data_IF_406885940820
#
_entry.id   IF_406885940820
#
_cell.length_a   1.000
_cell.length_b   1.000
_cell.length_c   1.000
_cell.angle_alpha   90.00
_cell.angle_beta   90.00
_cell.angle_gamma   90.00
#
_symmetry.space_group_name_H-M   'P 1'
#
loop_
_entity.id
_entity.type
_entity.pdbx_description
1 polymer ?
#
# COMPACT_ATOMS: atom_id res chain seq x y z
N UNK A 1 -12.56 -24.75 8.16
CA UNK A 1 -11.82 -23.38 8.13
C UNK A 1 -11.52 -23.68 9.63
N UNK A 2 -9.88 -23.74 9.71
CA UNK A 2 -9.45 -24.50 11.52
C UNK A 2 -9.01 -22.85 11.42
N UNK A 3 -9.01 -22.60 12.63
CA UNK A 3 -8.77 -21.07 13.09
C UNK A 3 -7.65 -21.25 14.38
N UNK A 4 -6.57 -20.54 14.64
CA UNK A 4 -5.84 -20.56 15.77
C UNK A 4 -6.20 -19.06 15.97
N UNK A 5 -5.91 -19.01 17.56
CA UNK A 5 -5.71 -17.68 18.30
C UNK A 5 -4.23 -17.55 18.71
N UNK A 6 -3.67 -16.60 18.87
CA UNK A 6 -2.05 -16.05 19.47
C UNK A 6 -2.22 -14.85 20.29
N UNK A 7 -2.13 -14.88 21.80
CA UNK A 7 -2.16 -13.75 22.40
C UNK A 7 -0.58 -13.48 21.87
N UNK A 8 -0.04 -11.92 21.79
CA UNK A 8 0.81 -10.75 22.02
C UNK A 8 1.31 -10.55 22.77
N UNK A 9 1.22 -10.59 23.54
CA UNK A 9 1.06 -9.34 24.85
C UNK A 9 2.09 -9.58 25.77
N UNK A 10 2.75 -10.95 25.94
CA UNK A 10 4.25 -11.21 26.60
C UNK A 10 5.10 -12.04 25.68
N UNK A 11 4.71 -12.02 23.90
CA UNK A 11 5.68 -12.55 23.18
C UNK A 11 6.43 -11.70 22.17
N UNK A 12 7.85 -12.02 22.18
CA UNK A 12 8.87 -10.92 21.47
C UNK A 12 8.35 -11.35 20.18
N UNK A 13 8.40 -10.24 19.06
CA UNK A 13 8.46 -10.19 17.25
C UNK A 13 8.50 -11.45 16.82
N UNK A 14 9.96 -11.80 17.17
CA UNK A 14 10.62 -12.84 16.55
C UNK A 14 9.87 -14.65 16.78
N UNK A 15 9.53 -14.21 18.13
CA UNK A 15 8.78 -15.81 18.44
C UNK A 15 7.20 -15.81 17.98
N UNK A 16 6.37 -15.08 18.15
CA UNK A 16 5.71 -14.70 17.64
C UNK A 16 5.37 -14.89 15.56
N UNK A 17 6.56 -14.21 15.16
CA UNK A 17 6.81 -14.77 13.73
C UNK A 17 7.05 -16.10 13.78
N UNK A 18 8.09 -16.80 14.20
CA UNK A 18 8.34 -18.18 14.42
C UNK A 18 6.91 -19.22 14.58
N UNK A 19 6.01 -18.51 15.69
CA UNK A 19 5.00 -19.20 15.97
C UNK A 19 3.91 -19.26 14.81
N UNK A 20 3.65 -18.18 13.95
CA UNK A 20 2.88 -17.98 12.92
C UNK A 20 3.21 -18.94 11.95
N UNK A 21 4.45 -19.05 11.20
CA UNK A 21 5.43 -19.64 10.07
C UNK A 21 4.86 -20.93 10.32
N UNK A 22 4.87 -21.54 11.57
CA UNK A 22 4.48 -22.99 11.96
C UNK A 22 3.07 -23.20 11.98
N UNK A 23 2.39 -22.56 12.69
CA UNK A 23 0.74 -22.29 12.51
C UNK A 23 0.21 -22.40 10.89
N UNK A 24 0.40 -21.68 10.32
CA UNK A 24 0.36 -21.19 8.76
C UNK A 24 -0.34 -22.37 8.11
N UNK A 25 0.74 -24.09 8.10
CA UNK A 25 0.97 -24.90 7.75
C UNK A 25 -0.23 -25.85 7.73
N UNK A 26 -1.23 -25.27 9.00
CA UNK A 26 -1.92 -26.69 9.80
C UNK A 26 -3.30 -25.80 9.92
N UNK A 27 -3.36 -23.84 9.52
CA UNK A 27 -4.36 -24.04 9.64
C UNK A 27 -4.51 -22.02 8.54
N UNK A 28 -6.09 -22.14 8.45
CA UNK A 28 -7.03 -21.72 7.58
C UNK A 28 -6.78 -20.22 7.64
N UNK A 29 -6.72 -19.94 9.04
CA UNK A 29 -7.03 -18.67 9.79
C UNK A 29 -6.26 -18.27 11.16
N UNK A 30 -5.34 -17.46 11.51
CA UNK A 30 -4.14 -16.89 12.58
C UNK A 30 -5.18 -15.51 13.05
N UNK A 31 -5.66 -15.34 14.11
CA UNK A 31 -6.04 -14.03 15.24
C UNK A 31 -4.94 -14.10 15.84
N UNK A 32 -4.47 -12.84 16.19
CA UNK A 32 -3.15 -12.36 16.54
C UNK A 32 -3.99 -11.36 17.54
N UNK A 33 -4.11 -11.85 18.88
CA UNK A 33 -4.70 -10.82 20.26
C UNK A 33 -3.67 -10.13 20.80
N UNK A 34 -4.20 -8.41 21.31
CA UNK A 34 -3.13 -7.82 22.09
C UNK A 34 -1.63 -7.32 21.29
N UNK A 35 -1.79 -7.10 20.19
CA UNK A 35 -0.72 -7.33 19.13
C UNK A 35 -0.02 -5.55 19.77
N UNK A 36 -0.21 -4.89 20.71
CA UNK A 36 0.44 -3.77 21.75
C UNK A 36 1.49 -2.89 20.17
N UNK A 37 1.25 -2.77 19.44
CA UNK A 37 1.52 -2.01 18.66
C UNK A 37 2.76 -2.61 18.29
N UNK A 38 2.97 -3.67 18.23
CA UNK A 38 4.23 -4.38 18.36
C UNK A 38 5.05 -4.51 16.71
N UNK A 39 6.47 -4.21 16.80
CA UNK A 39 6.68 -3.73 15.04
C UNK A 39 7.08 -5.30 14.64
N UNK A 40 7.12 -5.55 13.32
CA UNK A 40 7.76 -6.53 12.66
C UNK A 40 6.60 -7.79 12.23
N UNK A 41 5.27 -7.30 12.48
CA UNK A 41 4.33 -8.62 12.95
C UNK A 41 3.99 -9.07 11.19
N UNK A 42 3.76 -10.14 11.48
CA UNK A 42 3.38 -10.99 9.80
C UNK A 42 5.08 -11.32 8.97
N UNK A 43 6.17 -10.72 9.75
CA UNK A 43 7.16 -10.60 8.73
C UNK A 43 7.66 -11.73 8.07
N UNK A 44 8.01 -11.84 6.42
CA UNK A 44 8.12 -13.04 5.86
C UNK A 44 7.20 -14.11 5.91
N UNK A 45 6.56 -13.80 5.64
CA UNK A 45 5.62 -15.16 5.52
C UNK A 45 4.92 -15.87 4.14
N UNK A 46 5.20 -17.06 3.91
CA UNK A 46 5.22 -17.36 2.83
C UNK A 46 4.29 -18.25 2.24
N UNK A 47 3.35 -18.84 3.51
CA UNK A 47 1.88 -19.72 3.40
C UNK A 47 0.68 -18.23 2.84
N UNK A 48 -0.55 -18.61 2.10
CA UNK A 48 -1.46 -18.21 1.55
C UNK A 48 -2.17 -18.27 2.52
N UNK A 49 -2.43 -17.93 4.11
CA UNK A 49 -3.21 -18.27 5.03
C UNK A 49 -3.74 -16.73 5.57
N UNK A 50 -4.81 -16.63 6.24
CA UNK A 50 -5.43 -15.68 6.83
C UNK A 50 -4.86 -14.54 8.14
N UNK A 51 -4.16 -14.10 7.68
CA UNK A 51 -3.82 -13.45 9.37
C UNK A 51 -4.61 -12.30 9.86
N UNK A 52 -5.14 -11.93 10.84
CA UNK A 52 -5.97 -10.92 11.89
C UNK A 52 -5.01 -10.66 12.62
N UNK A 53 -4.57 -8.92 12.34
CA UNK A 53 -3.71 -8.52 13.72
C UNK A 53 -5.05 -7.84 14.59
N UNK A 54 -5.47 -8.27 15.75
CA UNK A 54 -6.58 -7.60 16.39
C UNK A 54 -6.20 -6.51 17.53
N UNK A 55 -6.05 -4.97 16.47
CA UNK A 55 -5.63 -4.04 16.84
C UNK A 55 -4.40 -3.43 16.42
N UNK A 56 -3.66 -2.50 16.96
CA UNK A 56 -2.48 -1.75 16.11
C UNK A 56 -1.55 -2.34 15.80
N UNK A 57 -0.39 -2.49 14.71
CA UNK A 57 0.73 -2.86 14.55
C UNK A 57 1.89 -2.07 14.45
N UNK A 58 3.18 -2.23 14.75
CA UNK A 58 3.85 -1.37 14.75
C UNK A 58 4.50 -0.72 13.60
N UNK A 59 6.22 -0.88 13.46
CA UNK A 59 7.06 -0.59 11.85
C UNK A 59 6.64 -1.97 11.34
N UNK A 60 7.03 -1.94 10.08
CA UNK A 60 7.43 -3.12 9.17
C UNK A 60 6.20 -3.88 9.00
N UNK A 61 5.03 -4.31 9.71
CA UNK A 61 3.84 -5.09 9.93
C UNK A 61 3.54 -5.31 8.58
N UNK A 62 3.64 -7.12 7.81
CA UNK A 62 3.44 -7.57 6.91
C UNK A 62 4.54 -7.59 5.90
N UNK A 63 6.09 -7.23 6.17
CA UNK A 63 6.81 -6.82 5.52
C UNK A 63 7.45 -8.11 4.86
N UNK A 64 7.61 -8.29 3.24
CA UNK A 64 8.04 -9.30 2.54
C UNK A 64 7.31 -10.72 2.78
N UNK A 65 6.11 -10.07 2.84
CA UNK A 65 5.12 -11.55 3.04
C UNK A 65 4.81 -11.80 1.24
N UNK A 66 4.40 -13.06 1.02
CA UNK A 66 4.18 -14.05 -0.02
C UNK A 66 3.07 -14.76 -0.07
N UNK A 67 2.07 -14.00 -0.30
CA UNK A 67 0.72 -14.90 -0.49
C UNK A 67 -0.40 -14.89 0.44
N UNK A 68 0.46 -13.99 1.64
CA UNK A 68 -0.68 -14.35 2.82
C UNK A 68 -1.48 -13.40 2.45
N UNK A 69 -2.83 -13.42 3.48
CA UNK A 69 -3.87 -12.19 3.18
C UNK A 69 -4.14 -11.66 4.89
N UNK A 70 -3.22 -10.31 5.24
CA UNK A 70 -3.15 -9.75 6.53
C UNK A 70 -4.24 -8.87 6.71
N UNK A 71 -5.33 -8.82 7.73
CA UNK A 71 -5.95 -7.73 8.47
C UNK A 71 -5.54 -7.15 9.19
N UNK A 72 -5.34 -5.54 9.24
CA UNK A 72 -5.07 -5.25 10.79
C UNK A 72 -6.14 -4.53 11.00
N UNK A 73 -7.25 -4.37 12.36
CA UNK A 73 -8.42 -3.87 12.63
C UNK A 73 -7.80 -2.53 13.41
N UNK A 74 -6.99 -2.42 13.43
CA UNK A 74 -6.11 -0.80 14.03
C UNK A 74 -5.13 -0.27 12.94
N UNK A 75 -4.02 0.56 13.68
CA UNK A 75 -3.32 1.51 12.74
C UNK A 75 -2.30 0.62 12.37
N UNK A 76 -1.13 0.92 11.44
CA UNK A 76 0.15 0.47 11.10
C UNK A 76 1.32 1.52 11.17
N UNK A 77 2.33 0.71 11.70
CA UNK A 77 3.17 2.02 11.97
C UNK A 77 4.03 2.46 10.38
N UNK A 78 4.80 2.30 10.31
CA UNK A 78 6.05 3.09 8.90
C UNK A 78 6.14 1.37 8.00
N UNK A 79 6.54 1.78 7.32
CA UNK A 79 6.77 0.85 6.35
C UNK A 79 5.66 -0.76 5.98
N UNK A 80 4.42 -0.73 6.44
CA UNK A 80 3.66 -1.81 6.07
C UNK A 80 3.27 -2.64 4.63
N UNK A 81 3.49 -3.64 4.59
CA UNK A 81 3.83 -4.50 3.50
C UNK A 81 4.51 -4.36 2.56
N UNK A 82 5.86 -3.44 2.93
CA UNK A 82 7.04 -3.13 2.30
C UNK A 82 7.65 -4.77 1.83
N UNK A 83 8.51 -4.48 0.65
CA UNK A 83 8.81 -5.40 -0.25
C UNK A 83 7.93 -6.78 -0.15
N UNK A 84 6.81 -6.63 0.17
CA UNK A 84 5.59 -8.21 -0.17
C UNK A 84 5.89 -8.05 -1.73
N UNK A 85 5.41 -9.62 -1.98
CA UNK A 85 5.65 -10.04 -3.75
C UNK A 85 4.32 -10.56 -4.12
N UNK A 86 3.50 -10.97 -3.44
CA UNK A 86 2.17 -11.47 -3.53
C UNK A 86 1.14 -11.32 -2.03
N UNK A 87 -0.25 -11.43 -2.35
CA UNK A 87 -1.18 -11.38 -1.33
C UNK A 87 -1.64 -9.76 -0.97
N UNK A 88 -2.30 -9.89 -0.03
CA UNK A 88 -3.12 -8.79 0.38
C UNK A 88 -3.01 -8.09 2.05
N UNK A 89 -2.66 -6.89 2.23
CA UNK A 89 -2.69 -6.56 3.20
C UNK A 89 -3.83 -5.51 3.68
N UNK A 90 -4.69 -5.41 4.11
CA UNK A 90 -5.87 -4.71 4.66
C UNK A 90 -5.47 -3.85 5.82
N UNK A 91 -5.88 -2.46 6.05
CA UNK A 91 -5.50 -1.89 7.51
C UNK A 91 -6.77 -0.94 7.56
N UNK A 92 -7.73 -1.18 8.62
CA UNK A 92 -8.47 -0.20 8.60
C UNK A 92 -8.54 1.07 9.69
N UNK A 93 -7.34 1.09 10.16
CA UNK A 93 -6.88 2.54 10.29
C UNK A 93 -6.15 3.60 9.35
N UNK A 94 -5.13 4.47 9.75
CA UNK A 94 -4.69 4.99 8.85
C UNK A 94 -3.04 4.28 9.18
N UNK A 95 -1.99 4.68 8.24
CA UNK A 95 -0.72 4.00 8.27
C UNK A 95 0.48 5.36 7.97
N UNK A 96 1.21 4.67 8.68
CA UNK A 96 2.33 5.87 8.51
C UNK A 96 3.27 5.77 7.40
N UNK A 97 4.47 6.47 7.29
CA UNK A 97 5.43 6.52 5.99
C UNK A 97 5.63 5.10 5.15
N UNK A 98 5.81 5.27 3.83
CA UNK A 98 6.18 4.41 3.23
C UNK A 98 5.59 2.99 3.16
N UNK A 99 4.40 2.99 3.26
CA UNK A 99 3.33 2.16 2.78
C UNK A 99 3.51 1.29 1.48
N UNK A 100 3.70 0.18 1.37
CA UNK A 100 3.89 -0.55 0.20
C UNK A 100 4.92 -0.27 -0.30
N UNK A 101 6.12 0.69 0.39
CA UNK A 101 7.34 0.39 -0.31
C UNK A 101 7.94 -0.64 -1.03
N UNK A 102 8.62 -0.54 -2.00
CA UNK A 102 9.14 -1.87 -2.61
C UNK A 102 8.93 -2.88 -3.34
N UNK A 103 7.14 -2.78 -3.03
CA UNK A 103 6.28 -4.05 -3.29
C UNK A 103 6.78 -4.55 -4.94
N UNK A 104 6.80 -5.69 -5.37
CA UNK A 104 6.34 -6.43 -6.40
C UNK A 104 5.01 -7.20 -6.71
N UNK A 105 4.36 -6.89 -5.79
CA UNK A 105 2.69 -7.75 -6.71
C UNK A 105 2.10 -7.73 -5.17
N UNK A 106 0.78 -7.85 -5.29
CA UNK A 106 0.12 -8.08 -4.29
C UNK A 106 -1.24 -6.83 -4.04
N UNK A 107 -2.12 -6.66 -3.25
CA UNK A 107 -2.68 -5.23 -2.75
C UNK A 107 -2.98 -4.54 -1.20
N UNK A 108 -2.37 -3.70 -1.15
CA UNK A 108 -2.44 -3.17 0.14
C UNK A 108 -3.74 -1.97 -0.01
N UNK A 109 -4.39 -2.06 1.66
CA UNK A 109 -5.32 -1.00 1.54
C UNK A 109 -5.31 -0.41 2.52
N UNK A 110 -5.35 0.69 3.07
CA UNK A 110 -5.23 1.65 4.45
C UNK A 110 -6.65 2.52 4.02
N UNK A 111 -7.56 2.39 4.81
CA UNK A 111 -8.75 2.64 5.09
C UNK A 111 -9.28 4.39 5.61
N UNK A 112 -7.62 5.08 6.30
CA UNK A 112 -7.46 6.27 6.76
C UNK A 112 -6.77 6.97 5.78
N UNK A 113 -5.85 7.87 6.23
CA UNK A 113 -4.66 8.87 5.71
C UNK A 113 -3.33 7.50 5.71
N UNK A 114 -2.67 8.29 4.81
CA UNK A 114 -1.26 7.69 4.86
C UNK A 114 -0.21 8.78 4.92
N UNK A 115 0.95 7.94 5.76
CA UNK A 115 2.21 8.85 5.72
C UNK A 115 2.97 9.52 4.06
N UNK A 116 3.88 9.88 4.63
CA UNK A 116 4.76 9.86 3.22
C UNK A 116 5.07 9.36 2.24
N UNK A 117 5.86 9.03 1.26
CA UNK A 117 6.83 8.10 0.82
C UNK A 117 5.61 7.08 0.31
N UNK A 118 4.92 6.80 0.55
CA UNK A 118 3.57 5.81 -0.49
C UNK A 118 4.21 5.25 -1.58
N UNK A 119 4.49 3.89 -1.99
CA UNK A 119 4.48 3.69 -2.72
C UNK A 119 6.23 3.69 -3.15
N UNK A 120 6.82 4.22 -2.39
CA UNK A 120 8.72 4.42 -2.61
C UNK A 120 8.92 3.16 -3.40
N UNK A 121 9.44 3.71 -4.59
CA UNK A 121 10.60 2.25 -5.62
C UNK A 121 9.98 1.06 -5.56
N UNK A 122 7.83 1.21 -5.55
CA UNK A 122 7.52 0.35 -6.03
C UNK A 122 7.50 -0.34 -7.45
N UNK A 123 7.53 -1.59 -7.52
CA UNK A 123 7.77 -2.23 -9.15
C UNK A 123 6.64 -2.96 -9.90
N UNK A 124 5.41 -3.23 -9.14
CA UNK A 124 3.97 -3.74 -9.63
C UNK A 124 3.23 -3.60 -8.21
N UNK A 125 2.06 -4.28 -8.54
CA UNK A 125 1.09 -4.33 -7.48
C UNK A 125 0.08 -3.05 -7.28
N UNK A 126 -0.74 -3.12 -6.38
CA UNK A 126 -2.13 -1.83 -5.77
C UNK A 126 -1.64 -1.70 -4.54
N UNK A 127 -1.89 -0.43 -4.96
CA UNK A 127 -1.84 0.73 -3.07
C UNK A 127 -2.83 1.12 -3.04
N UNK A 128 -4.07 0.85 -2.31
CA UNK A 128 -5.19 2.06 -2.14
C UNK A 128 -5.33 2.79 -0.72
N UNK A 129 -5.41 3.93 -0.82
CA UNK A 129 -5.76 4.50 0.52
C UNK A 129 -7.06 5.45 0.06
N UNK A 130 -8.02 5.31 1.30
CA UNK A 130 -9.24 5.91 1.61
C UNK A 130 -8.92 7.44 2.28
N UNK A 131 -8.07 7.93 2.67
CA UNK A 131 -7.75 9.49 3.04
C UNK A 131 -6.84 9.99 2.22
N UNK A 132 -5.86 10.97 2.66
CA UNK A 132 -5.02 11.82 1.85
C UNK A 132 -4.08 10.86 1.83
N UNK A 133 -3.01 11.18 1.02
CA UNK A 133 -1.45 10.91 0.86
C UNK A 133 -0.19 12.00 0.94
N UNK A 134 0.73 11.45 2.00
CA UNK A 134 2.14 12.65 2.29
C UNK A 134 2.62 12.55 0.82
N UNK A 135 4.07 13.48 1.77
CA UNK A 135 4.79 13.71 0.62
C UNK A 135 5.24 13.09 -0.29
N UNK A 136 5.42 13.18 -1.46
CA UNK A 136 6.24 12.08 -2.48
C UNK A 136 6.12 11.01 -2.49
N UNK A 137 4.48 11.02 -2.90
CA UNK A 137 3.69 9.29 -3.15
C UNK A 137 4.32 9.07 -4.29
N UNK A 138 4.78 7.74 -4.38
CA UNK A 138 5.43 7.23 -5.78
C UNK A 138 6.83 8.01 -5.83
N UNK A 139 7.37 7.73 -4.98
CA UNK A 139 8.41 8.33 -5.31
C UNK A 139 9.59 7.26 -5.92
N UNK A 140 9.87 7.38 -7.38
CA UNK A 140 10.89 6.71 -7.93
C UNK A 140 9.99 4.73 -8.77
N UNK A 141 8.88 5.81 -8.29
CA UNK A 141 7.55 4.27 -8.87
C UNK A 141 8.39 3.74 -10.25
N UNK A 142 8.45 2.36 -10.26
CA UNK A 142 8.99 1.57 -11.29
C UNK A 142 7.28 0.73 -12.26
N UNK A 143 6.70 0.77 -11.37
CA UNK A 143 5.16 -0.16 -12.35
C UNK A 143 4.17 0.05 -10.81
N UNK A 144 3.08 -0.85 -11.72
CA UNK A 144 1.88 -1.00 -10.65
C UNK A 144 0.77 0.34 -10.61
N UNK A 145 0.22 -0.04 -9.63
CA UNK A 145 -0.70 1.95 -9.56
C UNK A 145 -0.59 2.45 -7.57
N UNK A 146 -0.85 3.19 -7.73
CA UNK A 146 -1.29 3.43 -6.21
C UNK A 146 -3.12 4.19 -6.98
N UNK A 147 -3.96 4.18 -6.07
CA UNK A 147 -4.90 4.98 -5.68
C UNK A 147 -5.36 5.84 -4.86
N UNK A 148 -5.28 7.09 -4.78
CA UNK A 148 -5.68 7.66 -3.27
C UNK A 148 -7.24 8.80 -3.75
N UNK A 149 -7.81 8.48 -2.65
CA UNK A 149 -9.68 8.81 -2.66
C UNK A 149 -9.09 10.64 -2.06
N UNK A 150 -8.25 10.74 -1.58
CA UNK A 150 -8.19 11.99 -0.90
C UNK A 150 -7.44 12.86 -1.26
N UNK A 151 -6.60 13.90 -0.61
CA UNK A 151 -5.62 14.87 -1.18
C UNK A 151 -4.15 13.89 -1.07
N UNK A 152 -3.43 14.23 -1.91
CA UNK A 152 -1.77 13.95 -2.17
C UNK A 152 -1.37 15.43 -1.80
N UNK A 153 -0.35 15.53 -0.68
CA UNK A 153 1.17 16.82 -0.77
C UNK A 153 1.64 16.49 -1.70
N UNK A 154 3.03 17.39 -1.43
CA UNK A 154 3.87 17.78 -2.07
C UNK A 154 4.49 16.78 -2.86
N UNK A 155 5.03 17.14 -4.30
CA UNK A 155 5.95 16.41 -5.07
C UNK A 155 5.54 15.01 -5.50
N UNK A 156 4.54 14.68 -5.69
CA UNK A 156 3.81 13.53 -5.95
C UNK A 156 4.10 12.63 -7.25
N UNK A 157 4.30 11.99 -6.92
CA UNK A 157 5.55 11.18 -7.99
C UNK A 157 6.34 11.75 -8.55
N UNK A 158 7.64 12.19 -7.56
CA UNK A 158 8.80 12.36 -7.91
C UNK A 158 9.48 11.52 -8.19
N UNK A 159 10.13 11.65 -9.81
CA UNK A 159 11.07 10.76 -10.87
C UNK A 159 10.39 9.25 -11.20
N UNK A 160 8.95 9.69 -11.01
CA UNK A 160 8.15 8.55 -11.72
C UNK A 160 8.79 7.84 -12.57
N UNK A 161 8.93 6.49 -12.93
CA UNK A 161 9.20 5.93 -14.47
C UNK A 161 8.28 5.10 -15.22
N UNK A 162 7.47 4.41 -14.24
CA UNK A 162 6.29 3.78 -14.55
C UNK A 162 5.12 3.34 -13.90
N UNK A 163 4.21 3.00 -14.09
CA UNK A 163 2.65 2.82 -13.08
C UNK A 163 2.38 4.20 -13.74
N UNK A 164 0.75 4.50 -12.49
CA UNK A 164 -0.38 5.19 -12.68
C UNK A 164 -0.43 5.46 -10.77
N UNK A 165 -0.57 6.64 -10.66
CA UNK A 165 -0.97 7.10 -9.69
C UNK A 165 -2.34 7.78 -9.85
N UNK A 166 -3.72 7.73 -9.66
CA UNK A 166 -4.67 7.69 -9.27
C UNK A 166 -5.10 8.50 -8.30
N UNK A 167 -5.99 9.78 -8.12
CA UNK A 167 -6.24 10.75 -7.13
C UNK A 167 -7.40 11.43 -7.50
N UNK A 168 -8.24 11.32 -6.70
CA UNK A 168 -9.54 11.60 -6.20
C UNK A 168 -10.12 12.76 -5.67
N UNK A 169 -8.56 13.43 -5.01
CA UNK A 169 -8.68 14.99 -4.15
C UNK A 169 -8.19 16.19 -5.15
N UNK A 170 -7.24 16.56 -4.29
CA UNK A 170 -6.28 17.70 -4.75
C UNK A 170 -4.75 17.04 -4.97
N UNK A 171 -4.12 17.15 -6.24
CA UNK A 171 -2.86 17.18 -6.00
C UNK A 171 -1.98 18.71 -5.82
N UNK A 172 -1.46 18.83 -4.49
CA UNK A 172 -0.75 19.85 -4.46
C UNK A 172 0.42 20.64 -5.22
N UNK A 173 1.49 19.52 -5.74
CA UNK A 173 2.47 19.52 -6.40
C UNK A 173 2.71 18.12 -6.64
N UNK A 174 3.43 18.67 -7.95
CA UNK A 174 3.95 17.37 -8.87
C UNK A 174 5.53 17.15 -8.78
N UNK A 175 6.07 16.10 -8.69
CA UNK A 175 7.68 16.17 -8.41
C UNK A 175 7.83 15.78 -9.92
N UNK A 176 9.55 15.62 -10.21
CA UNK A 176 9.83 15.39 -11.35
C UNK A 176 9.62 14.06 -12.39
N UNK A 177 9.60 15.01 -13.40
CA UNK A 177 9.21 13.74 -14.49
C UNK A 177 7.72 13.13 -14.73
N UNK A 178 6.60 13.71 -13.51
CA UNK A 178 5.34 13.55 -13.32
C UNK A 178 4.40 14.57 -14.46
N UNK A 179 3.47 14.08 -14.81
CA UNK A 179 2.60 15.15 -15.28
C UNK A 179 1.20 14.51 -15.08
N UNK A 180 0.20 15.17 -15.18
CA UNK A 180 -1.29 14.98 -14.74
C UNK A 180 -1.70 14.57 -15.67
N UNK A 181 -2.95 13.76 -16.57
CA UNK A 181 -3.80 13.25 -17.40
C UNK A 181 -5.50 12.92 -16.74
N UNK A 182 -6.00 13.15 -17.96
CA UNK A 182 -7.24 12.54 -17.47
C UNK A 182 -7.52 10.88 -17.73
N UNK A 183 -8.61 10.12 -17.29
CA UNK A 183 -8.69 8.74 -17.25
C UNK A 183 -9.76 8.75 -18.43
N UNK A 184 -9.37 7.68 -19.17
CA UNK A 184 -9.81 7.26 -19.95
C UNK A 184 -11.56 6.65 -19.47
N UNK A 185 -12.70 6.02 -20.10
CA UNK A 185 -13.82 5.62 -19.39
C UNK A 185 -13.54 3.83 -18.99
N UNK A 186 -12.85 3.80 -19.82
CA UNK A 186 -12.45 2.28 -19.83
C UNK A 186 -11.76 1.98 -18.27
N UNK A 187 -10.18 2.53 -17.85
CA UNK A 187 -10.53 3.18 -17.04
C UNK A 187 -10.56 3.61 -15.45
N UNK A 188 -11.13 4.43 -15.81
CA UNK A 188 -12.53 4.78 -15.17
C UNK A 188 -13.45 2.98 -14.22
N UNK A 189 -14.06 2.81 -15.23
CA UNK A 189 -14.37 1.48 -14.89
C UNK A 189 -14.00 0.35 -14.13
N UNK A 190 -12.84 0.00 -14.36
CA UNK A 190 -11.67 -1.06 -14.02
C UNK A 190 -11.23 -0.70 -12.36
N UNK A 191 -11.22 1.58 -12.23
CA UNK A 191 -10.85 1.51 -10.64
C UNK A 191 -12.66 1.67 -10.30
N UNK A 192 -13.41 1.80 -10.48
CA UNK A 192 -14.73 1.67 -10.08
C UNK A 192 -15.10 -0.28 -9.54
N UNK A 193 -14.51 -0.87 -10.24
CA UNK A 193 -14.67 -2.56 -10.04
C UNK A 193 -13.42 -3.02 -8.58
N UNK A 194 -12.40 -2.42 -9.17
CA UNK A 194 -11.13 -2.58 -7.81
C UNK A 194 -11.86 -2.18 -6.37
N UNK A 195 -12.00 -0.46 -6.43
CA UNK A 195 -12.48 0.35 -5.39
C UNK A 195 -14.18 -0.60 -4.76
N UNK A 196 -14.95 -0.83 -5.27
CA UNK A 196 -15.93 -1.69 -5.21
C UNK A 196 -15.75 -2.98 -4.34
N UNK A 197 -14.87 -3.77 -5.03
CA UNK A 197 -14.06 -5.22 -4.01
C UNK A 197 -14.08 -4.86 -2.91
N UNK A 198 -13.13 -4.00 -2.74
CA UNK A 198 -12.59 -3.52 -1.35
C UNK A 198 -13.84 -2.33 -0.40
N UNK A 199 -15.12 -2.13 -1.10
CA UNK A 199 -15.83 -1.41 -0.41
C UNK A 199 -15.95 -0.40 -0.31
N UNK A 200 -14.74 0.04 -0.90
CA UNK A 200 -14.92 1.90 -1.27
C UNK A 200 -16.39 2.30 -2.06
N UNK A 201 -17.30 3.13 -1.18
CA UNK A 201 -18.54 3.71 -2.14
C UNK A 201 -18.56 5.02 -2.58
N UNK A 202 -18.02 5.23 -3.74
CA UNK A 202 -17.99 6.30 -4.03
C UNK A 202 -19.03 6.75 -5.31
N UNK A 203 -19.81 8.00 -5.36
CA UNK A 203 -20.40 8.66 -6.52
C UNK A 203 -20.07 8.89 -7.96
N UNK A 204 -20.77 8.51 -8.92
CA UNK A 204 -20.51 8.87 -10.28
C UNK A 204 -19.56 10.09 -10.29
N UNK A 205 -20.42 11.17 -9.67
CA UNK A 205 -19.59 12.40 -9.17
C UNK A 205 -17.98 11.76 -9.14
N UNK A 206 -18.16 11.37 -8.25
CA UNK A 206 -16.76 11.42 -8.28
C UNK A 206 -15.85 10.80 -8.90
N UNK A 207 -16.05 9.73 -9.14
CA UNK A 207 -15.57 9.24 -10.26
C UNK A 207 -14.64 9.73 -11.24
N UNK A 208 -15.73 11.21 -11.36
CA UNK A 208 -15.14 12.07 -12.25
C UNK A 208 -14.41 12.76 -12.07
N UNK A 209 -14.11 12.91 -11.06
CA UNK A 209 -12.88 14.07 -10.57
C UNK A 209 -11.58 13.25 -10.68
N UNK A 210 -11.40 12.07 -10.51
CA UNK A 210 -10.23 10.81 -10.92
C UNK A 210 -9.07 12.18 -11.88
N UNK A 211 -8.10 12.23 -11.81
CA UNK A 211 -6.70 12.60 -12.37
C UNK A 211 -5.61 11.41 -12.33
N UNK A 212 -5.14 11.06 -12.90
CA UNK A 212 -3.93 10.36 -13.11
C UNK A 212 -2.55 11.43 -13.61
N UNK A 213 -1.67 10.60 -12.10
CA UNK A 213 -0.31 11.14 -12.65
C UNK A 213 0.64 10.07 -12.79
N UNK A 214 1.32 10.34 -14.38
CA UNK A 214 1.82 9.28 -15.02
C UNK A 214 3.37 9.65 -15.76
N UNK A 215 4.33 8.66 -16.00
CA UNK A 215 5.36 9.45 -16.19
C UNK A 215 5.46 10.65 -17.41
N UNK A 216 6.46 11.36 -17.35
CA UNK A 216 6.19 12.51 -18.84
C UNK A 216 7.01 11.57 -19.56
N UNK A 217 8.49 11.03 -19.54
CA UNK A 217 9.38 9.75 -19.96
C UNK A 217 9.48 8.38 -19.19
N UNK A 218 9.56 7.65 -19.87
CA UNK A 218 9.84 6.43 -19.71
C UNK A 218 11.45 6.27 -19.43
N UNK A 219 12.31 7.17 -19.96
CA UNK A 219 13.71 6.92 -19.58
C UNK A 219 13.98 8.38 -19.42
N UNK A 220 13.84 8.99 -18.11
CA UNK A 220 14.06 10.68 -17.72
C UNK A 220 15.30 10.51 -17.54
N UNK A 221 16.35 9.78 -17.34
CA UNK A 221 17.62 9.42 -17.16
C UNK A 221 18.37 9.41 -18.27
N UNK A 222 18.25 8.93 -19.51
CA UNK A 222 18.45 8.80 -20.92
C UNK A 222 18.08 9.85 -21.67
N UNK A 223 18.49 10.80 -22.16
CA UNK A 223 18.51 11.67 -23.11
C UNK A 223 19.03 12.99 -22.92
N UNK A 224 18.61 13.98 -24.22
CA UNK A 224 19.46 15.30 -24.28
C UNK A 224 19.17 16.98 -23.41
N UNK A 225 18.04 16.20 -22.68
CA UNK A 225 17.72 16.99 -21.34
C UNK A 225 17.60 16.29 -20.27
N UNK A 226 18.12 16.28 -19.50
CA UNK A 226 17.94 15.84 -17.95
C UNK A 226 17.41 17.09 -17.66
N UNK A 227 16.26 16.64 -16.99
CA UNK A 227 15.88 18.00 -15.95
C UNK A 227 16.74 18.02 -14.27
N UNK A 228 17.96 17.62 -14.85
CA UNK A 228 19.27 17.83 -13.93
C UNK A 228 19.56 19.15 -13.70
N UNK A 229 19.28 20.31 -13.44
CA UNK A 229 20.09 21.88 -13.73
C UNK A 229 20.03 22.50 -15.03
N UNK A 230 19.35 23.74 -14.81
CA UNK A 230 20.10 24.82 -15.00
C UNK A 230 19.00 25.87 -14.19
#
# INVERSE_FOLDING_TARGET
>A
MQELKINAQEITPRELNRTIKKAAKENDRIIIENPNAMHYLVAGLTEPVDVVIDGSAGYFAATMIHGARVHINGNAGWFPADNMTQGEVVIEGSAGDGVGQGIYGGTVVVRKDVGSRTGEIMKNGTIIVGGNSGFMSGLFMMGGQIIVLGDISDDAGESIIRGTIYVGGKIKSLGKNAKIEELEDEEREKLKELLEKYQFQLTPEEYQKFRKIVPRSARPFYGKETEEGK
#
